data_IF_343939052701
#
_entry.id   IF_343939052701
#
_cell.length_a   1.000
_cell.length_b   1.000
_cell.length_c   1.000
_cell.angle_alpha   90.00
_cell.angle_beta   90.00
_cell.angle_gamma   90.00
#
_symmetry.space_group_name_H-M   'P 1'
#
loop_
_entity.id
_entity.type
_entity.pdbx_description
1 polymer ?
#
# COMPACT_ATOMS: atom_id res chain seq x y z
N UNK A 1 -52.48 -18.07 8.07
CA UNK A 1 -52.27 -16.78 7.29
C UNK A 1 -52.02 -15.89 8.01
N UNK A 2 -50.95 -15.16 7.51
CA UNK A 2 -49.93 -14.08 7.55
C UNK A 2 -49.07 -13.82 7.91
N UNK A 3 -47.65 -14.94 7.62
CA UNK A 3 -46.36 -14.51 7.89
C UNK A 3 -45.99 -14.69 6.04
N UNK A 4 -46.80 -14.51 5.36
CA UNK A 4 -45.65 -14.84 3.70
C UNK A 4 -45.01 -13.57 3.23
N UNK A 5 -44.68 -12.64 3.39
CA UNK A 5 -43.99 -11.67 2.73
C UNK A 5 -42.84 -10.24 3.29
N UNK A 6 -42.66 -10.72 4.61
CA UNK A 6 -41.54 -9.75 4.79
C UNK A 6 -40.11 -10.46 5.62
N UNK A 7 -40.57 -12.18 5.08
CA UNK A 7 -39.03 -13.04 5.62
C UNK A 7 -38.21 -12.82 4.41
N UNK A 8 -38.65 -12.29 3.14
CA UNK A 8 -37.76 -12.64 2.19
C UNK A 8 -36.74 -11.60 1.52
N UNK A 9 -37.16 -10.54 1.50
CA UNK A 9 -36.24 -9.61 1.19
C UNK A 9 -35.21 -8.62 2.75
N UNK A 10 -35.84 -8.71 3.96
CA UNK A 10 -35.15 -8.15 4.64
C UNK A 10 -34.80 -8.90 6.05
N UNK A 11 -35.06 -10.14 5.72
CA UNK A 11 -33.93 -11.10 6.61
C UNK A 11 -32.71 -11.83 5.64
N UNK A 12 -32.66 -11.33 4.84
CA UNK A 12 -30.80 -12.02 4.21
C UNK A 12 -30.36 -10.23 4.26
N UNK A 13 -30.67 -9.54 3.84
CA UNK A 13 -29.46 -8.31 3.68
C UNK A 13 -29.37 -8.07 5.24
N UNK A 14 -29.99 -8.24 6.21
CA UNK A 14 -29.32 -8.24 7.93
C UNK A 14 -28.68 -9.26 8.38
N UNK A 15 -28.98 -10.77 7.49
CA UNK A 15 -28.00 -11.49 7.66
C UNK A 15 -26.88 -11.66 7.05
N UNK A 16 -26.57 -10.91 5.79
CA UNK A 16 -25.50 -10.73 5.09
C UNK A 16 -24.75 -9.57 5.82
N UNK A 17 -25.46 -8.77 6.43
CA UNK A 17 -24.44 -6.99 6.82
C UNK A 17 -23.91 -8.19 8.63
N UNK A 18 -24.66 -8.46 9.17
CA UNK A 18 -24.06 -9.44 10.29
C UNK A 18 -23.18 -10.12 10.17
N UNK A 19 -23.18 -11.02 9.22
CA UNK A 19 -21.98 -12.10 8.78
C UNK A 19 -20.95 -11.28 8.46
N UNK A 20 -21.09 -10.56 7.26
CA UNK A 20 -20.28 -9.32 7.09
C UNK A 20 -18.97 -8.67 7.81
N UNK A 21 -20.32 -7.79 8.78
CA UNK A 21 -19.10 -7.52 10.43
C UNK A 21 -18.77 -8.42 11.08
N UNK A 22 -19.36 -9.68 11.44
CA UNK A 22 -18.07 -10.79 12.03
C UNK A 22 -17.16 -11.94 11.34
N UNK A 23 -17.54 -11.15 9.76
CA UNK A 23 -15.97 -12.07 9.07
C UNK A 23 -14.86 -11.25 9.37
N UNK A 24 -14.98 -9.47 9.08
CA UNK A 24 -14.05 -8.92 9.13
C UNK A 24 -13.68 -8.71 10.53
N UNK A 25 -14.57 -8.50 11.74
CA UNK A 25 -13.83 -8.38 12.91
C UNK A 25 -13.14 -9.79 13.26
N UNK A 26 -13.62 -10.88 12.93
CA UNK A 26 -12.95 -11.95 12.90
C UNK A 26 -10.92 -11.75 12.36
N UNK A 27 -11.55 -11.50 11.29
CA UNK A 27 -10.32 -11.08 10.19
C UNK A 27 -9.05 -10.19 10.57
N UNK A 28 -10.02 -8.96 11.11
CA UNK A 28 -9.30 -7.65 11.37
C UNK A 28 -8.61 -8.10 13.30
N UNK A 29 -9.21 -8.83 13.76
CA UNK A 29 -8.93 -8.79 15.34
C UNK A 29 -7.51 -10.15 15.43
N UNK A 30 -8.27 -11.32 15.01
CA UNK A 30 -7.10 -12.41 15.07
C UNK A 30 -6.14 -12.34 13.52
N UNK A 31 -6.13 -12.17 12.72
CA UNK A 31 -5.74 -12.09 11.24
C UNK A 31 -4.40 -11.20 11.35
N UNK A 32 -4.99 -9.72 11.61
CA UNK A 32 -4.15 -8.58 11.36
C UNK A 32 -3.19 -8.98 12.49
N UNK A 33 -3.32 -8.91 13.61
CA UNK A 33 -2.74 -9.27 14.54
C UNK A 33 -1.40 -10.35 15.06
N UNK A 34 -2.00 -11.64 14.08
CA UNK A 34 -0.68 -12.48 14.33
C UNK A 34 -0.04 -12.68 12.86
N UNK A 35 -0.59 -12.24 11.50
CA UNK A 35 0.00 -11.42 10.31
C UNK A 35 0.76 -10.74 10.50
N UNK A 36 0.28 -9.10 10.80
CA UNK A 36 1.59 -8.37 10.98
C UNK A 36 3.03 -8.70 11.53
N UNK A 37 2.82 -9.15 12.70
CA UNK A 37 4.25 -9.98 13.55
C UNK A 37 4.83 -10.85 12.79
N UNK A 38 4.44 -11.62 11.71
CA UNK A 38 5.12 -12.39 10.70
C UNK A 38 6.08 -11.74 9.58
N UNK A 39 5.23 -10.56 9.23
CA UNK A 39 5.37 -9.84 8.47
C UNK A 39 6.20 -8.92 8.42
N UNK A 40 6.35 -8.39 9.81
CA UNK A 40 7.64 -7.43 10.22
C UNK A 40 8.81 -8.61 10.09
N UNK A 41 8.72 -9.80 11.02
CA UNK A 41 10.01 -10.44 11.44
C UNK A 41 10.75 -11.39 9.88
N UNK A 42 9.64 -11.25 8.48
CA UNK A 42 10.12 -11.50 7.40
C UNK A 42 10.33 -10.61 6.10
N UNK A 43 10.32 -9.09 7.34
CA UNK A 43 10.94 -7.73 6.70
C UNK A 43 12.53 -7.47 7.26
N UNK A 44 12.01 -7.80 8.26
CA UNK A 44 13.69 -7.42 9.00
C UNK A 44 14.73 -8.28 7.96
N UNK A 45 14.11 -9.66 7.93
CA UNK A 45 15.24 -10.87 7.37
C UNK A 45 15.32 -10.47 5.43
N UNK A 46 14.75 -9.87 5.43
CA UNK A 46 14.36 -8.93 4.17
C UNK A 46 15.94 -7.75 3.99
N UNK A 47 15.33 -6.86 5.02
CA UNK A 47 16.25 -5.28 4.93
C UNK A 47 17.78 -6.43 5.39
N UNK A 48 17.92 -6.69 6.54
CA UNK A 48 19.24 -6.96 6.89
C UNK A 48 19.95 -7.89 6.17
N UNK A 49 19.46 -8.88 5.53
CA UNK A 49 19.62 -10.33 4.40
C UNK A 49 20.19 -10.35 3.46
N UNK A 50 18.92 -9.19 2.62
CA UNK A 50 18.72 -9.41 1.14
C UNK A 50 19.86 -8.05 0.72
N UNK A 51 19.96 -6.98 1.72
CA UNK A 51 20.55 -5.67 1.63
C UNK A 51 22.21 -5.61 1.68
N UNK A 52 22.34 -6.61 3.09
CA UNK A 52 23.74 -6.82 3.18
C UNK A 52 24.57 -7.66 1.95
N UNK A 53 23.94 -8.34 1.69
CA UNK A 53 24.34 -9.18 0.49
C UNK A 53 24.65 -8.95 -0.98
N UNK A 54 23.40 -8.10 -1.29
CA UNK A 54 23.35 -7.59 -2.50
C UNK A 54 23.12 -6.18 -3.02
N UNK A 55 23.14 -5.33 -1.89
CA UNK A 55 23.18 -3.89 -2.01
C UNK A 55 24.25 -3.39 -1.51
N UNK A 56 25.11 -2.88 -2.16
CA UNK A 56 26.52 -2.60 -2.31
C UNK A 56 26.56 -1.06 -2.01
N UNK A 57 25.62 -0.57 -1.91
CA UNK A 57 25.53 1.01 -1.33
C UNK A 57 26.13 1.78 -2.38
N UNK A 58 26.86 1.70 -3.15
CA UNK A 58 28.02 2.34 -4.35
C UNK A 58 27.16 2.84 -5.65
N UNK A 59 25.93 3.42 -5.19
CA UNK A 59 24.80 3.39 -6.20
C UNK A 59 24.89 5.54 -6.14
N UNK A 60 25.31 5.58 -7.30
CA UNK A 60 25.26 7.41 -6.88
C UNK A 60 23.49 7.61 -7.56
N UNK A 61 22.94 8.12 -6.88
CA UNK A 61 21.52 8.53 -7.20
C UNK A 61 21.75 9.10 -9.06
N UNK A 62 21.54 8.48 -9.77
CA UNK A 62 21.54 9.43 -11.16
C UNK A 62 20.16 10.48 -11.04
N UNK A 63 20.62 11.79 -11.18
CA UNK A 63 20.14 13.16 -10.92
C UNK A 63 20.04 13.33 -12.94
N UNK A 64 18.95 12.96 -13.67
CA UNK A 64 19.00 13.07 -14.76
C UNK A 64 19.52 14.76 -15.09
N UNK A 65 20.00 14.57 -16.16
CA UNK A 65 20.11 16.02 -16.37
C UNK A 65 19.03 16.34 -17.20
N UNK A 66 18.45 17.72 -16.40
CA UNK A 66 17.30 18.30 -17.32
C UNK A 66 18.07 19.60 -18.30
N UNK A 67 17.72 18.87 -19.62
CA UNK A 67 17.88 19.58 -20.67
C UNK A 67 17.19 21.65 -20.68
N UNK A 68 16.09 21.60 -20.21
CA UNK A 68 15.18 23.13 -20.02
C UNK A 68 16.50 23.75 -19.10
N UNK A 69 16.86 23.50 -18.03
CA UNK A 69 17.39 23.88 -17.08
C UNK A 69 18.54 24.56 -17.76
N UNK A 70 19.54 23.87 -18.45
CA UNK A 70 20.65 23.88 -19.24
C UNK A 70 20.35 25.03 -20.01
N UNK A 71 19.24 24.82 -21.32
CA UNK A 71 18.78 25.53 -21.89
C UNK A 71 17.93 27.32 -21.21
N UNK A 72 17.70 26.91 -20.41
CA UNK A 72 17.63 28.37 -19.56
C UNK A 72 18.64 29.12 -19.10
N UNK A 73 19.62 28.73 -18.67
CA UNK A 73 20.69 29.25 -18.65
C UNK A 73 21.56 30.12 -19.77
N UNK A 74 21.47 29.03 -20.71
CA UNK A 74 21.95 29.57 -22.01
C UNK A 74 21.17 31.16 -22.99
N UNK A 75 19.77 30.97 -22.39
CA UNK A 75 19.23 32.28 -23.20
C UNK A 75 19.40 33.18 -22.28
N UNK A 76 19.32 32.95 -20.79
CA UNK A 76 19.51 34.02 -19.87
C UNK A 76 21.21 34.52 -20.02
N UNK A 77 22.19 34.04 -20.36
CA UNK A 77 23.53 34.36 -20.84
C UNK A 77 23.40 35.10 -21.86
N UNK A 78 22.62 34.43 -22.83
CA UNK A 78 22.26 35.79 -24.43
C UNK A 78 21.12 36.31 -24.61
N UNK A 79 20.62 36.83 -23.51
CA UNK A 79 19.96 37.80 -23.21
C UNK A 79 20.80 39.65 -22.67
N UNK A 80 21.42 39.25 -21.48
CA UNK A 80 22.12 39.46 -20.79
C UNK A 80 23.75 40.26 -21.32
N UNK A 81 24.18 40.03 -22.18
CA UNK A 81 25.23 40.55 -23.09
C UNK A 81 24.88 41.26 -24.36
#
# INVERSE_FOLDING_TARGET
MSLEPQLQNGSIFGICFTFMVYALATFGVLMCMDTLECFLHSLRLHWVEFQSKFYKGDGYCFQKFNYLHFLDQKFQFSTRM
#
